data_IF_298076492248
#
_entry.id   IF_298076492248
#
_cell.length_a   1.000
_cell.length_b   1.000
_cell.length_c   1.000
_cell.angle_alpha   90.00
_cell.angle_beta   90.00
_cell.angle_gamma   90.00
#
_symmetry.space_group_name_H-M   'P 1'
#
loop_
_entity.id
_entity.type
_entity.pdbx_description
1 polymer ?
#
# COMPACT_ATOMS: atom_id res chain seq x y z
N UNK A 1 -20.71 15.24 10.07
CA UNK A 1 -21.10 14.41 8.84
C UNK A 1 -21.56 13.00 8.88
N UNK A 2 -22.89 12.69 8.25
CA UNK A 2 -23.74 11.56 8.69
C UNK A 2 -23.26 10.71 7.48
N UNK A 3 -22.49 9.66 7.68
CA UNK A 3 -22.56 8.43 7.31
C UNK A 3 -23.11 7.92 6.88
N UNK A 4 -24.15 7.95 5.09
CA UNK A 4 -25.11 7.37 4.93
C UNK A 4 -24.29 5.75 4.04
N UNK A 5 -24.27 4.68 4.52
CA UNK A 5 -23.94 3.72 3.34
C UNK A 5 -25.10 3.59 2.37
N UNK A 6 -24.58 3.52 0.59
CA UNK A 6 -25.89 3.45 -0.37
C UNK A 6 -26.58 2.59 0.43
N UNK A 7 -28.49 2.83 -0.46
CA UNK A 7 -29.16 1.51 0.36
C UNK A 7 -28.86 0.44 -0.75
N UNK A 8 -28.43 -0.76 -0.56
CA UNK A 8 -28.19 -1.61 -1.57
C UNK A 8 -28.78 -2.52 -1.08
N UNK A 9 -29.98 -3.11 -2.68
CA UNK A 9 -30.48 -4.08 -2.72
C UNK A 9 -29.68 -5.36 -3.08
N UNK A 10 -29.72 -6.22 -1.23
CA UNK A 10 -28.62 -7.39 -0.90
C UNK A 10 -29.00 -8.61 -1.97
N UNK A 11 -30.41 -8.50 -2.15
CA UNK A 11 -30.55 -9.69 -3.13
C UNK A 11 -30.45 -9.43 -4.55
N UNK A 12 -29.95 -8.36 -4.74
CA UNK A 12 -30.09 -7.84 -6.23
C UNK A 12 -27.85 -8.45 -6.48
N UNK A 13 -27.65 -7.80 -5.74
CA UNK A 13 -25.71 -7.67 -5.53
C UNK A 13 -25.65 -8.75 -5.58
N UNK A 14 -26.36 -10.28 -4.63
CA UNK A 14 -26.66 -11.65 -4.53
C UNK A 14 -26.81 -12.63 -5.66
N UNK A 15 -27.46 -12.04 -6.73
CA UNK A 15 -27.79 -12.33 -7.66
C UNK A 15 -26.64 -12.20 -9.04
N UNK A 16 -26.15 -10.94 -9.29
CA UNK A 16 -24.70 -10.81 -9.87
C UNK A 16 -23.73 -11.64 -9.34
N UNK A 17 -23.16 -11.49 -8.44
CA UNK A 17 -22.29 -12.20 -7.33
C UNK A 17 -21.99 -13.87 -7.40
N UNK A 18 -23.85 -14.91 -7.56
CA UNK A 18 -23.93 -16.06 -7.57
C UNK A 18 -23.51 -16.27 -9.49
N UNK A 19 -23.99 -15.11 -10.20
CA UNK A 19 -24.04 -15.15 -11.88
C UNK A 19 -22.22 -15.48 -11.85
N UNK A 20 -21.50 -14.74 -11.53
CA UNK A 20 -20.24 -14.22 -11.98
C UNK A 20 -19.10 -15.43 -11.00
N UNK A 21 -19.76 -15.68 -10.12
CA UNK A 21 -19.18 -17.05 -9.63
C UNK A 21 -19.62 -18.45 -10.42
N UNK A 22 -20.58 -18.69 -10.36
CA UNK A 22 -21.17 -19.65 -11.38
C UNK A 22 -20.35 -19.44 -13.16
N UNK A 23 -20.15 -18.59 -13.47
CA UNK A 23 -19.59 -18.23 -14.61
C UNK A 23 -17.66 -18.63 -14.61
N UNK A 24 -17.05 -17.89 -13.31
CA UNK A 24 -16.02 -18.23 -12.86
C UNK A 24 -15.58 -19.84 -12.29
N UNK A 25 -16.36 -20.36 -11.96
CA UNK A 25 -16.63 -22.14 -11.51
C UNK A 25 -17.11 -22.72 -12.89
N UNK A 26 -17.08 -22.13 -13.87
CA UNK A 26 -17.40 -23.12 -15.20
C UNK A 26 -16.24 -23.35 -16.03
N UNK A 27 -15.00 -22.59 -15.84
CA UNK A 27 -13.52 -23.05 -16.82
C UNK A 27 -12.67 -23.65 -16.05
N UNK A 28 -12.90 -24.28 -16.26
CA UNK A 28 -12.74 -25.87 -15.78
C UNK A 28 -11.18 -25.62 -15.77
N UNK A 29 -10.32 -25.42 -17.11
CA UNK A 29 -8.99 -25.26 -17.03
C UNK A 29 -8.29 -24.39 -15.80
N UNK A 30 -9.11 -23.28 -15.83
CA UNK A 30 -8.16 -21.92 -14.72
C UNK A 30 -8.65 -22.34 -13.54
N UNK A 31 -9.95 -22.80 -12.89
CA UNK A 31 -9.93 -23.24 -11.84
C UNK A 31 -8.81 -24.33 -11.03
N UNK A 32 -8.72 -25.49 -12.20
CA UNK A 32 -7.66 -26.83 -11.83
C UNK A 32 -6.47 -26.35 -11.95
N UNK A 33 -5.88 -24.98 -12.68
CA UNK A 33 -5.00 -24.80 -12.22
C UNK A 33 -4.60 -23.99 -10.67
N UNK A 34 -5.75 -23.26 -10.57
CA UNK A 34 -5.73 -22.34 -9.29
C UNK A 34 -5.78 -23.41 -8.24
N UNK A 35 -6.56 -24.70 -8.35
CA UNK A 35 -6.68 -25.31 -6.87
C UNK A 35 -5.96 -26.46 -7.20
N UNK A 36 -4.89 -26.99 -7.92
CA UNK A 36 -3.81 -27.57 -8.32
C UNK A 36 -2.48 -26.46 -7.67
N UNK A 37 -2.28 -25.54 -8.09
CA UNK A 37 -1.23 -24.41 -6.86
C UNK A 37 -1.41 -24.68 -5.72
N UNK A 38 -2.91 -24.05 -5.07
CA UNK A 38 -3.31 -23.90 -4.36
C UNK A 38 -2.79 -24.67 -3.21
N UNK A 39 -2.92 -25.86 -3.69
CA UNK A 39 -2.49 -27.53 -2.95
C UNK A 39 -1.03 -27.38 -2.96
N UNK A 40 -0.37 -27.65 -4.18
CA UNK A 40 0.70 -27.99 -4.45
C UNK A 40 1.88 -27.08 -3.38
N UNK A 41 1.70 -25.99 -3.60
CA UNK A 41 2.37 -24.89 -2.33
C UNK A 41 2.48 -24.86 -1.05
N UNK A 42 1.34 -25.21 -0.64
CA UNK A 42 1.42 -25.30 0.80
C UNK A 42 2.11 -27.21 0.89
N UNK A 43 1.68 -27.56 0.42
CA UNK A 43 2.67 -29.51 0.45
C UNK A 43 4.28 -29.03 -0.12
N UNK A 44 4.49 -28.46 -0.53
CA UNK A 44 6.19 -28.43 -0.96
C UNK A 44 6.84 -27.82 0.10
N UNK A 45 5.78 -26.51 0.35
CA UNK A 45 6.30 -25.53 1.67
C UNK A 45 6.51 -26.71 3.04
N UNK A 46 5.52 -27.48 3.14
CA UNK A 46 5.15 -28.11 4.63
C UNK A 46 6.32 -29.13 4.21
N UNK A 47 6.45 -29.67 2.95
CA UNK A 47 7.88 -30.91 2.91
C UNK A 47 9.07 -30.15 3.27
N UNK A 48 9.51 -28.85 2.58
CA UNK A 48 10.49 -28.19 2.97
C UNK A 48 10.51 -28.06 4.66
N UNK A 49 9.83 -27.71 5.14
CA UNK A 49 9.85 -27.41 6.60
C UNK A 49 10.48 -28.50 7.38
N UNK A 50 9.20 -29.45 7.09
CA UNK A 50 9.61 -30.79 7.88
C UNK A 50 11.04 -31.37 7.66
N UNK A 51 11.51 -31.26 6.42
CA UNK A 51 12.75 -31.98 5.75
C UNK A 51 13.81 -31.10 6.78
N UNK A 52 13.38 -29.71 7.21
CA UNK A 52 14.64 -29.35 7.95
C UNK A 52 14.60 -29.73 9.53
N UNK A 53 12.91 -29.55 9.89
CA UNK A 53 12.97 -30.61 11.31
C UNK A 53 13.65 -31.76 11.36
N UNK A 54 13.30 -32.49 10.77
CA UNK A 54 14.21 -34.02 10.19
C UNK A 54 15.56 -33.68 10.08
N UNK A 55 16.22 -33.40 9.40
CA UNK A 55 17.70 -33.05 9.43
C UNK A 55 18.54 -32.29 10.14
N UNK A 56 17.67 -31.94 11.44
CA UNK A 56 18.73 -31.10 12.82
C UNK A 56 18.27 -29.87 12.75
N UNK A 57 17.37 -28.92 11.89
CA UNK A 57 17.44 -27.50 12.11
C UNK A 57 16.63 -27.32 13.23
N UNK A 58 17.39 -26.42 14.05
CA UNK A 58 17.13 -26.13 15.55
C UNK A 58 15.97 -25.50 15.07
N UNK A 59 14.56 -25.62 17.08
CA UNK A 59 13.51 -25.72 17.12
C UNK A 59 12.99 -24.36 16.36
N UNK A 60 13.93 -23.57 16.98
CA UNK A 60 13.61 -22.11 16.73
C UNK A 60 13.43 -21.41 15.65
N UNK A 61 14.43 -22.37 14.39
CA UNK A 61 14.29 -21.33 13.38
C UNK A 61 13.19 -22.75 12.92
N UNK A 62 12.73 -23.93 12.72
CA UNK A 62 11.75 -24.59 12.09
C UNK A 62 10.46 -23.87 12.26
N UNK A 63 10.18 -23.29 13.75
CA UNK A 63 9.11 -22.72 14.14
C UNK A 63 8.82 -21.41 13.08
N UNK A 64 9.77 -20.50 13.26
CA UNK A 64 9.84 -19.31 12.52
C UNK A 64 9.63 -19.57 10.79
N UNK A 65 10.04 -20.84 10.76
CA UNK A 65 10.36 -21.02 9.11
C UNK A 65 8.70 -21.36 8.60
N UNK A 66 8.37 -22.19 9.66
CA UNK A 66 6.86 -22.66 9.28
C UNK A 66 5.64 -21.78 9.63
N UNK A 67 6.03 -20.71 10.21
CA UNK A 67 4.75 -19.25 10.24
C UNK A 67 5.42 -18.69 8.98
N UNK A 68 6.62 -18.88 8.58
CA UNK A 68 6.86 -17.72 7.46
C UNK A 68 5.61 -18.97 5.86
N UNK A 69 6.45 -19.78 6.56
CA UNK A 69 5.70 -20.66 4.96
C UNK A 69 4.16 -20.65 4.85
N UNK A 70 3.38 -20.80 6.01
CA UNK A 70 1.93 -20.59 6.23
C UNK A 70 1.58 -18.97 5.61
N UNK A 71 2.44 -18.12 5.50
CA UNK A 71 2.31 -16.69 4.97
C UNK A 71 2.21 -16.43 3.44
N UNK A 72 3.24 -17.19 2.61
CA UNK A 72 3.84 -17.57 1.73
C UNK A 72 2.47 -18.13 0.54
N UNK A 73 1.80 -19.35 1.42
CA UNK A 73 1.05 -20.04 0.87
C UNK A 73 -0.38 -19.25 0.53
N UNK A 74 -0.38 -18.25 1.38
CA UNK A 74 -1.74 -18.07 1.52
C UNK A 74 -2.13 -16.42 0.05
N UNK A 75 -0.39 -15.90 0.27
CA UNK A 75 -0.44 -14.84 -0.78
C UNK A 75 -0.51 -15.78 -2.58
N UNK A 76 0.16 -16.42 -2.55
CA UNK A 76 -0.18 -16.91 -3.85
C UNK A 76 -1.23 -17.28 -4.45
N UNK A 77 -2.45 -17.87 -4.05
CA UNK A 77 -3.39 -17.81 -4.60
C UNK A 77 -4.63 -16.18 -4.76
N UNK A 78 -3.76 -15.36 -3.98
CA UNK A 78 -4.33 -13.91 -3.57
C UNK A 78 -4.07 -13.34 -5.14
N UNK A 79 -2.81 -13.38 -5.32
CA UNK A 79 -2.44 -12.95 -6.64
C UNK A 79 -2.66 -13.36 -7.92
N UNK A 80 -3.04 -14.70 -8.01
CA UNK A 80 -3.57 -15.35 -9.31
C UNK A 80 -5.11 -14.84 -8.89
N UNK A 81 -6.25 -14.68 -7.66
CA UNK A 81 -7.34 -13.83 -7.82
C UNK A 81 -7.45 -12.76 -8.21
N UNK A 82 -6.38 -11.76 -7.98
CA UNK A 82 -6.47 -10.66 -8.27
C UNK A 82 -6.14 -10.61 -10.15
N UNK A 83 -6.03 -11.63 -10.75
CA UNK A 83 -6.18 -11.51 -12.18
C UNK A 83 -7.75 -11.72 -12.82
N UNK A 84 -8.14 -12.40 -12.03
CA UNK A 84 -10.09 -12.53 -11.84
C UNK A 84 -10.37 -11.32 -11.60
N UNK A 85 -10.23 -10.61 -10.69
CA UNK A 85 -10.87 -9.07 -11.14
C UNK A 85 -10.35 -8.07 -11.61
N UNK A 86 -9.50 -8.28 -12.26
CA UNK A 86 -9.20 -7.74 -13.33
C UNK A 86 -9.90 -8.00 -14.73
N UNK A 87 -9.90 -8.97 -14.56
CA UNK A 87 -11.35 -9.79 -15.72
C UNK A 87 -12.56 -9.00 -15.65
N UNK A 88 -12.68 -8.88 -14.82
CA UNK A 88 -14.30 -8.99 -14.15
C UNK A 88 -15.49 -7.83 -14.89
N UNK A 89 -14.37 -6.71 -15.26
CA UNK A 89 -15.21 -5.50 -16.35
C UNK A 89 -14.30 -5.36 -17.39
N UNK A 90 -13.02 -5.73 -17.24
CA UNK A 90 -12.25 -5.65 -18.87
C UNK A 90 -12.76 -6.46 -19.94
N UNK A 91 -12.79 -7.52 -19.41
CA UNK A 91 -13.08 -9.01 -19.93
C UNK A 91 -14.58 -8.69 -20.63
N UNK A 92 -15.49 -8.34 -19.52
CA UNK A 92 -17.18 -8.07 -20.05
C UNK A 92 -16.79 -7.02 -21.24
N UNK A 93 -16.08 -5.93 -21.11
CA UNK A 93 -15.86 -4.96 -22.06
C UNK A 93 -15.31 -5.24 -23.45
N UNK A 94 -14.17 -6.38 -23.07
CA UNK A 94 -13.60 -7.34 -24.53
C UNK A 94 -14.82 -8.08 -25.45
N UNK A 95 -15.75 -8.78 -24.41
CA UNK A 95 -16.48 -9.63 -24.83
C UNK A 95 -18.16 -9.11 -25.26
N UNK A 96 -17.57 -7.55 -25.28
CA UNK A 96 -18.61 -6.42 -25.72
C UNK A 96 -20.53 -6.67 -24.66
N UNK A 97 -20.06 -7.50 -23.67
CA UNK A 97 -21.40 -7.31 -22.79
C UNK A 97 -21.49 -6.82 -21.63
N UNK A 98 -20.67 -5.63 -21.98
CA UNK A 98 -20.39 -4.21 -20.71
C UNK A 98 -21.91 -4.09 -20.80
N UNK A 99 -22.41 -3.28 -22.29
CA UNK A 99 -23.46 -2.50 -22.49
C UNK A 99 -24.80 -3.13 -21.96
N UNK A 100 -24.57 -4.27 -22.35
CA UNK A 100 -25.97 -5.12 -21.88
C UNK A 100 -25.91 -5.32 -20.39
N UNK A 101 -24.74 -5.25 -19.61
CA UNK A 101 -25.10 -5.42 -17.74
C UNK A 101 -25.34 -3.67 -17.53
N UNK A 102 -24.67 -3.00 -18.17
CA UNK A 102 -25.15 -1.84 -17.76
C UNK A 102 -26.77 -0.76 -18.02
N UNK A 103 -27.43 -1.72 -19.39
CA UNK A 103 -28.90 -1.17 -19.47
C UNK A 103 -29.89 -2.14 -18.46
N UNK A 104 -29.05 -2.98 -17.62
CA UNK A 104 -29.85 -3.77 -16.72
C UNK A 104 -30.29 -2.42 -15.62
N UNK A 105 -31.42 -2.96 -15.06
CA UNK A 105 -32.52 -1.99 -14.01
C UNK A 105 -31.56 -2.09 -12.78
N UNK A 106 -30.52 -2.58 -12.82
CA UNK A 106 -29.72 -3.06 -11.13
C UNK A 106 -28.75 -1.55 -10.94
N UNK A 107 -28.23 -1.06 -9.74
CA UNK A 107 -27.63 -0.23 -9.38
C UNK A 107 -26.45 -0.24 -9.44
N UNK A 108 -25.68 0.74 -9.66
CA UNK A 108 -24.05 0.76 -10.17
C UNK A 108 -23.05 0.42 -8.84
N UNK A 109 -23.96 0.60 -7.78
CA UNK A 109 -23.49 -0.36 -6.11
C UNK A 109 -24.02 -1.93 -6.22
N UNK A 110 -24.98 -1.76 -7.03
CA UNK A 110 -24.85 -3.19 -6.78
C UNK A 110 -24.30 -4.31 -7.70
N UNK A 111 -24.02 -3.98 -9.11
CA UNK A 111 -23.27 -4.61 -9.78
C UNK A 111 -21.94 -4.37 -9.30
N UNK A 112 -21.27 -3.60 -8.53
CA UNK A 112 -19.66 -3.21 -7.93
C UNK A 112 -19.65 -4.12 -6.83
N UNK A 113 -21.01 -4.14 -5.97
CA UNK A 113 -20.14 -5.22 -4.77
C UNK A 113 -20.62 -6.95 -5.02
N UNK A 114 -21.77 -6.99 -6.17
CA UNK A 114 -22.06 -8.33 -6.62
C UNK A 114 -20.34 -8.89 -7.33
N UNK A 115 -19.75 -7.60 -8.23
CA UNK A 115 -18.98 -8.36 -8.32
C UNK A 115 -17.45 -8.18 -7.72
N UNK A 116 -16.92 -7.46 -6.78
CA UNK A 116 -16.16 -7.78 -5.88
C UNK A 116 -16.53 -8.92 -4.64
N UNK A 117 -18.07 -8.93 -4.61
CA UNK A 117 -18.08 -10.34 -3.45
C UNK A 117 -18.15 -11.38 -4.05
N UNK A 118 -18.21 -12.13 -5.34
CA UNK A 118 -17.72 -13.05 -6.07
C UNK A 118 -16.37 -13.07 -6.00
N UNK A 119 -15.77 -12.40 -6.82
CA UNK A 119 -14.07 -12.68 -6.83
C UNK A 119 -13.32 -12.52 -5.64
N UNK A 120 -14.16 -11.65 -4.36
CA UNK A 120 -13.51 -11.75 -2.73
C UNK A 120 -13.58 -13.39 -2.26
N UNK A 121 -15.02 -13.94 -2.44
CA UNK A 121 -15.69 -15.35 -1.89
C UNK A 121 -14.27 -16.46 -3.02
N UNK A 122 -14.34 -16.60 -4.17
CA UNK A 122 -13.15 -17.34 -4.48
C UNK A 122 -12.14 -17.22 -4.29
N UNK A 123 -11.30 -15.85 -4.45
CA UNK A 123 -10.06 -15.71 -3.64
C UNK A 123 -10.07 -16.33 -2.03
N UNK A 124 -10.74 -15.83 -1.15
CA UNK A 124 -10.61 -16.35 0.13
C UNK A 124 -10.55 -17.80 0.35
N UNK A 125 -11.74 -18.23 -0.49
CA UNK A 125 -12.08 -19.69 -0.41
C UNK A 125 -10.48 -20.35 -0.82
N UNK A 126 -9.75 -20.46 -1.68
CA UNK A 126 -8.70 -20.68 -2.19
C UNK A 126 -7.39 -20.32 -1.28
N UNK A 127 -7.53 -19.12 -0.51
CA UNK A 127 -6.18 -18.73 0.32
C UNK A 127 -6.51 -19.68 1.80
N UNK A 128 -7.75 -19.88 2.11
CA UNK A 128 -7.82 -20.35 3.32
C UNK A 128 -8.06 -22.04 3.07
N UNK A 129 -8.38 -22.54 1.79
CA UNK A 129 -8.21 -24.08 1.25
C UNK A 129 -6.68 -23.93 1.77
N UNK A 130 -6.05 -23.12 1.01
CA UNK A 130 -4.37 -23.30 0.54
C UNK A 130 -4.09 -23.07 2.82
N UNK A 131 -4.38 -22.63 3.51
CA UNK A 131 -4.01 -22.10 4.76
C UNK A 131 -3.94 -23.74 5.58
N UNK A 132 -5.72 -24.29 5.33
CA UNK A 132 -5.72 -25.56 6.15
C UNK A 132 -4.93 -26.65 5.35
N UNK A 133 -4.83 -27.09 4.19
CA UNK A 133 -3.79 -27.93 3.63
C UNK A 133 -2.62 -27.65 4.13
N UNK A 134 -2.17 -26.60 4.39
CA UNK A 134 -0.71 -26.52 4.80
C UNK A 134 -0.43 -26.60 6.62
N UNK A 135 -1.63 -26.10 7.42
CA UNK A 135 -2.05 -26.31 8.43
C UNK A 135 -1.36 -27.89 8.61
N UNK A 136 -2.39 -29.13 8.53
CA UNK A 136 -2.57 -29.92 8.42
C UNK A 136 -1.09 -30.83 7.47
N UNK A 137 -0.70 -30.31 6.58
CA UNK A 137 0.67 -30.73 6.22
C UNK A 137 1.92 -30.20 6.89
N UNK A 138 1.79 -29.51 7.66
CA UNK A 138 3.06 -28.83 8.26
C UNK A 138 2.69 -29.54 9.35
N UNK A 139 1.99 -28.85 10.72
CA UNK A 139 1.91 -28.83 11.78
C UNK A 139 1.54 -30.18 12.32
N UNK A 140 1.20 -31.33 11.35
CA UNK A 140 0.62 -32.50 12.40
C UNK A 140 2.04 -33.22 12.37
N UNK A 141 2.38 -33.76 14.12
CA UNK A 141 3.43 -34.01 14.90
C UNK A 141 4.10 -33.47 14.87
N UNK A 142 4.31 -32.24 14.94
CA UNK A 142 5.08 -31.47 14.97
C UNK A 142 5.31 -30.83 16.40
N UNK A 143 4.11 -31.42 17.53
CA UNK A 143 4.22 -31.03 19.04
C UNK A 143 3.92 -29.24 18.92
N UNK A 144 4.25 -28.26 17.86
CA UNK A 144 3.78 -26.93 17.90
C UNK A 144 2.52 -26.81 16.81
N UNK A 145 1.85 -26.04 17.37
CA UNK A 145 0.69 -25.12 16.52
C UNK A 145 0.36 -23.53 17.21
N UNK A 146 0.39 -22.59 16.35
CA UNK A 146 0.48 -21.51 17.06
C UNK A 146 -0.54 -20.54 16.67
N UNK A 147 -2.07 -20.96 17.40
CA UNK A 147 -2.90 -20.55 16.96
C UNK A 147 -3.54 -19.04 16.90
N UNK A 148 -2.57 -18.65 18.19
CA UNK A 148 -2.96 -16.64 17.93
C UNK A 148 -2.41 -15.98 16.28
N UNK A 149 -1.55 -16.61 16.34
CA UNK A 149 -0.81 -16.16 15.16
C UNK A 149 -1.17 -16.82 13.66
N UNK A 150 -1.50 -18.02 13.84
CA UNK A 150 -2.24 -18.21 12.19
C UNK A 150 -3.80 -16.97 12.34
N UNK A 151 -4.42 -17.28 13.13
CA UNK A 151 -5.50 -16.48 13.40
C UNK A 151 -5.53 -14.97 13.37
N UNK A 152 -4.12 -14.31 13.63
CA UNK A 152 -3.49 -12.85 13.29
C UNK A 152 -3.28 -13.01 11.42
N UNK A 153 -2.65 -13.93 11.31
CA UNK A 153 -2.12 -14.43 9.59
C UNK A 153 -3.33 -14.66 8.86
N UNK A 154 -4.75 -15.15 9.01
CA UNK A 154 -5.55 -15.33 8.58
C UNK A 154 -6.99 -14.22 8.51
N UNK A 155 -6.44 -13.42 9.42
CA UNK A 155 -7.62 -11.94 9.60
C UNK A 155 -6.33 -11.14 8.61
N UNK A 156 -5.53 -11.20 8.72
CA UNK A 156 -4.49 -9.83 7.96
C UNK A 156 -4.95 -10.30 6.21
N UNK A 157 -4.70 -11.43 6.35
CA UNK A 157 -5.37 -12.11 4.66
C UNK A 157 -6.42 -11.73 4.48
N UNK A 158 -7.66 -11.70 5.27
CA UNK A 158 -8.46 -11.29 4.26
C UNK A 158 -8.94 -10.04 4.06
N UNK A 159 -8.16 -9.00 4.72
CA UNK A 159 -7.81 -7.37 4.43
C UNK A 159 -7.09 -7.45 3.57
N UNK A 160 -5.68 -8.20 3.69
CA UNK A 160 -5.24 -7.48 2.38
C UNK A 160 -6.26 -8.42 0.57
N UNK A 161 -6.80 -9.12 0.71
CA UNK A 161 -7.22 -9.85 -0.12
C UNK A 161 -8.26 -8.78 -0.58
N UNK A 162 -9.23 -8.47 0.42
CA UNK A 162 -10.31 -7.71 0.26
C UNK A 162 -9.65 -6.19 -0.44
N UNK A 163 -8.75 -6.07 -0.34
CA UNK A 163 -7.85 -4.37 -0.57
C UNK A 163 -7.75 -5.27 -1.76
N UNK A 164 -6.63 -5.98 -2.29
CA UNK A 164 -6.55 -6.17 -3.54
C UNK A 164 -7.33 -6.43 -4.91
N UNK A 165 -8.50 -7.03 -4.10
CA UNK A 165 -9.76 -7.22 -4.84
C UNK A 165 -10.57 -5.96 -5.39
N UNK A 166 -10.64 -4.99 -4.61
CA UNK A 166 -10.94 -3.66 -4.62
C UNK A 166 -10.38 -2.62 -5.37
N UNK A 167 -9.23 -2.78 -5.20
CA UNK A 167 -7.95 -2.26 -5.95
C UNK A 167 -8.16 -2.28 -7.64
N UNK A 168 -8.08 -3.85 -7.78
CA UNK A 168 -7.89 -4.35 -9.12
C UNK A 168 -9.65 -4.31 -9.83
N UNK A 169 -10.81 -4.22 -9.14
CA UNK A 169 -12.09 -4.12 -9.56
C UNK A 169 -12.18 -2.52 -9.75
N UNK A 170 -11.58 -1.76 -9.24
CA UNK A 170 -10.92 0.02 -9.73
C UNK A 170 -10.30 0.26 -10.71
N UNK A 171 -9.40 -0.59 -10.80
CA UNK A 171 -8.65 -0.29 -11.87
C UNK A 171 -9.21 -0.92 -13.66
N UNK A 172 -10.08 -2.30 -12.99
CA UNK A 172 -10.64 -2.89 -14.33
C UNK A 172 -11.88 -2.19 -14.83
N UNK A 173 -12.45 -1.39 -14.14
CA UNK A 173 -13.27 -0.26 -14.59
C UNK A 173 -12.70 0.68 -15.42
N UNK A 174 -11.04 1.56 -15.03
CA UNK A 174 -10.51 1.97 -15.78
C UNK A 174 -9.59 1.63 -16.69
N UNK A 175 -9.42 0.62 -17.04
CA UNK A 175 -8.41 -0.36 -18.52
C UNK A 175 -9.52 -0.35 -19.57
N UNK A 176 -8.66 -0.49 -20.32
CA UNK A 176 -9.25 -0.31 -22.02
C UNK A 176 -9.33 -1.80 -22.60
N UNK A 177 -7.96 -2.46 -22.08
CA UNK A 177 -7.56 -3.53 -22.55
C UNK A 177 -7.00 -4.77 -21.11
N UNK A 178 -7.26 -5.94 -21.65
CA UNK A 178 -6.96 -6.98 -20.76
C UNK A 178 -5.39 -6.92 -20.19
N UNK A 179 -4.16 -6.68 -21.60
CA UNK A 179 -3.13 -6.53 -21.32
C UNK A 179 -2.71 -5.22 -20.39
N UNK A 180 -3.25 -3.73 -20.87
CA UNK A 180 -3.00 -2.63 -19.66
C UNK A 180 -3.42 -3.08 -18.21
N UNK A 181 -4.47 -4.01 -18.17
CA UNK A 181 -5.27 -4.06 -17.19
C UNK A 181 -4.23 -4.85 -16.14
N UNK A 182 -3.22 -6.53 -16.57
CA UNK A 182 -2.35 -6.85 -16.31
C UNK A 182 -1.12 -6.01 -15.81
N UNK A 183 -1.11 -5.51 -16.56
CA UNK A 183 0.29 -4.64 -16.14
C UNK A 183 -0.07 -3.44 -15.15
N UNK A 184 -1.40 -2.73 -15.07
CA UNK A 184 -1.69 -2.00 -14.06
C UNK A 184 -1.93 -2.98 -12.61
N UNK A 185 -1.92 -4.35 -13.07
CA UNK A 185 -2.10 -5.26 -11.80
C UNK A 185 -0.88 -5.24 -10.57
N UNK A 186 0.50 -4.43 -11.43
CA UNK A 186 1.69 -4.48 -10.42
C UNK A 186 1.69 -3.31 -9.79
N UNK A 187 0.84 -2.60 -9.94
CA UNK A 187 0.95 -1.00 -9.47
C UNK A 187 0.04 -1.94 -7.47
N UNK A 188 -0.78 -2.71 -7.90
CA UNK A 188 -1.39 -3.53 -6.39
C UNK A 188 -0.02 -4.29 -6.10
N UNK A 189 -0.03 -5.17 -6.73
CA UNK A 189 1.09 -6.50 -5.84
C UNK A 189 2.22 -5.88 -5.54
N UNK A 190 2.75 -4.74 -6.00
CA UNK A 190 4.43 -3.80 -5.58
C UNK A 190 4.06 -3.59 -4.26
N UNK A 191 3.14 -2.35 -4.01
CA UNK A 191 2.57 -2.31 -2.74
C UNK A 191 2.33 -3.16 -1.65
N UNK A 192 1.52 -4.46 -2.56
CA UNK A 192 1.11 -5.52 -0.96
C UNK A 192 2.60 -6.14 -1.23
N UNK A 193 3.73 -6.44 -1.81
CA UNK A 193 4.89 -7.34 -1.45
C UNK A 193 5.60 -6.39 -0.34
N UNK A 194 5.64 -5.03 -0.69
CA UNK A 194 6.29 -4.47 0.71
C UNK A 194 5.60 -4.61 2.11
N UNK A 195 4.34 -4.64 1.74
CA UNK A 195 3.27 -5.20 3.10
C UNK A 195 3.98 -6.56 3.74
N UNK A 196 3.79 -7.76 2.14
CA UNK A 196 4.43 -9.07 2.99
C UNK A 196 5.49 -9.11 3.79
N UNK A 197 6.57 -8.20 3.13
CA UNK A 197 7.79 -8.80 3.58
C UNK A 197 8.56 -7.77 4.56
N UNK A 198 7.79 -6.59 5.32
CA UNK A 198 7.52 -6.53 6.40
C UNK A 198 6.72 -7.27 7.63
N UNK A 199 5.78 -8.08 7.44
CA UNK A 199 5.16 -8.99 7.88
C UNK A 199 5.73 -10.26 8.46
N UNK A 200 6.38 -10.89 7.34
CA UNK A 200 7.36 -11.87 6.79
C UNK A 200 8.37 -11.70 7.67
N UNK A 201 9.23 -10.52 7.97
CA UNK A 201 10.70 -10.32 8.67
C UNK A 201 9.84 -9.90 10.17
N UNK A 202 8.79 -9.27 10.54
CA UNK A 202 8.09 -9.51 12.02
C UNK A 202 8.22 -10.70 12.73
N UNK A 203 7.72 -11.77 11.90
CA UNK A 203 7.25 -13.09 11.81
C UNK A 203 8.93 -14.05 12.43
N UNK A 204 9.78 -13.54 11.64
CA UNK A 204 11.09 -13.78 11.50
C UNK A 204 12.21 -13.06 13.10
N UNK A 205 11.43 -12.29 13.20
CA UNK A 205 11.59 -11.63 14.30
C UNK A 205 11.67 -11.88 15.57
N UNK A 206 9.94 -12.96 15.91
CA UNK A 206 10.04 -13.42 16.66
C UNK A 206 8.58 -12.61 16.94
N UNK A 207 8.39 -11.43 16.58
CA UNK A 207 7.72 -10.46 17.11
C UNK A 207 6.40 -10.59 16.54
N UNK A 208 5.46 -11.74 16.42
CA UNK A 208 4.30 -11.58 15.52
C UNK A 208 3.14 -11.01 16.18
N UNK A 209 3.47 -10.66 17.38
CA UNK A 209 2.27 -9.88 18.03
C UNK A 209 2.14 -8.79 17.67
N UNK A 210 2.55 -7.87 16.55
CA UNK A 210 2.24 -6.21 15.69
C UNK A 210 1.86 -6.96 14.64
N UNK A 211 1.27 -8.63 13.90
CA UNK A 211 0.66 -8.53 12.76
C UNK A 211 -0.75 -8.26 13.19
N UNK A 212 -1.32 -8.18 14.31
CA UNK A 212 -2.76 -7.99 14.81
C UNK A 212 -2.73 -5.99 14.36
N UNK A 213 -1.90 -5.10 14.33
CA UNK A 213 -1.50 -3.94 14.35
C UNK A 213 -1.73 -3.72 12.72
N UNK A 214 -0.93 -4.46 12.09
CA UNK A 214 -1.10 -4.72 10.64
C UNK A 214 -2.37 -5.40 9.88
N UNK A 215 -2.85 -6.32 10.55
CA UNK A 215 -4.10 -6.38 10.10
C UNK A 215 -5.59 -5.18 10.24
N UNK A 216 -5.24 -4.56 11.39
CA UNK A 216 -5.74 -3.38 11.61
C UNK A 216 -5.87 -2.49 10.70
N UNK A 217 -4.73 -2.10 10.24
CA UNK A 217 -4.07 -1.31 9.46
C UNK A 217 -4.88 -1.67 7.66
N UNK A 218 -4.60 -3.24 7.40
CA UNK A 218 -5.51 -3.51 6.35
C UNK A 218 -6.57 -3.55 6.16
N UNK A 219 -7.23 -3.48 7.26
CA UNK A 219 -9.16 -3.36 7.55
C UNK A 219 -9.39 -2.43 7.15
N UNK A 220 -8.42 -0.90 7.70
CA UNK A 220 -8.68 0.67 7.16
C UNK A 220 -8.76 0.61 5.78
N UNK A 221 -6.91 -0.03 5.27
CA UNK A 221 -6.92 -0.08 3.92
C UNK A 221 -8.20 -0.11 2.75
N UNK A 222 -9.01 -1.54 3.07
CA UNK A 222 -9.58 -2.28 2.93
C UNK A 222 -11.02 -1.73 2.77
N UNK A 223 -10.93 -1.29 3.84
CA UNK A 223 -12.79 -0.61 3.80
C UNK A 223 -12.29 0.81 3.09
N UNK A 224 -11.47 1.71 3.09
CA UNK A 224 -11.69 2.75 2.25
C UNK A 224 -11.06 2.78 0.62
N UNK A 225 -10.66 1.42 0.29
CA UNK A 225 -10.64 0.95 -1.43
C UNK A 225 -12.01 0.76 -1.73
N UNK A 226 -12.51 0.15 -0.99
CA UNK A 226 -14.33 -1.19 -0.87
C UNK A 226 -14.94 0.60 -1.11
N UNK A 227 -14.71 1.56 -0.60
CA UNK A 227 -15.69 3.03 -0.59
C UNK A 227 -15.42 3.75 -1.62
N UNK A 228 -14.34 3.59 -1.75
CA UNK A 228 -13.52 4.37 -3.26
C UNK A 228 -14.61 3.76 -4.35
N UNK A 229 -14.83 2.21 -3.91
CA UNK A 229 -15.14 1.43 -5.67
C UNK A 229 -16.72 2.19 -5.67
N UNK A 230 -16.92 1.63 -4.57
CA UNK A 230 -18.94 2.33 -4.58
C UNK A 230 -18.98 3.79 -4.65
N UNK A 231 -18.05 4.52 -4.49
CA UNK A 231 -18.72 5.74 -4.77
C UNK A 231 -17.80 6.26 -6.41
N UNK A 232 -17.11 5.49 -6.58
CA UNK A 232 -16.53 5.88 -7.98
C UNK A 232 -17.61 5.58 -9.61
N UNK A 233 -17.82 4.26 -8.92
CA UNK A 233 -19.06 3.89 -10.33
C UNK A 233 -19.94 4.95 -10.63
N UNK A 234 -20.21 5.09 -12.14
CA UNK A 234 -21.07 5.93 -12.68
C UNK A 234 -20.88 5.80 -13.98
N UNK A 235 -22.35 5.75 -14.30
CA UNK A 235 -22.42 4.43 -15.65
C UNK A 235 -22.21 5.80 -16.85
N UNK A 236 -22.25 7.06 -16.69
CA UNK A 236 -22.33 8.17 -17.50
C UNK A 236 -20.70 8.47 -17.35
N UNK A 237 -20.19 8.56 -16.58
CA UNK A 237 -18.24 8.17 -16.68
C UNK A 237 -17.18 7.12 -17.53
N UNK A 238 -18.20 5.94 -17.27
CA UNK A 238 -18.03 4.59 -18.04
C UNK A 238 -18.48 4.81 -19.60
N UNK A 239 -19.41 5.68 -19.83
CA UNK A 239 -19.54 5.86 -21.76
C UNK A 239 -19.30 6.72 -22.33
N UNK A 240 -18.89 8.04 -21.13
CA UNK A 240 -18.22 9.39 -21.84
C UNK A 240 -16.31 9.09 -21.86
N UNK A 241 -16.11 8.08 -21.42
CA UNK A 241 -14.75 7.64 -21.88
C UNK A 241 -14.32 7.15 -22.98
N UNK A 242 -15.59 6.61 -23.48
CA UNK A 242 -15.24 6.21 -25.11
C UNK A 242 -15.08 6.47 -26.03
N UNK A 243 -15.24 7.86 -25.67
CA UNK A 243 -15.58 9.32 -26.72
C UNK A 243 -14.17 10.36 -27.17
N UNK A 244 -13.77 10.29 -25.64
CA UNK A 244 -12.51 11.28 -25.35
C UNK A 244 -11.10 11.11 -25.23
N UNK A 245 -10.06 10.57 -25.78
CA UNK A 245 -8.98 10.30 -25.26
C UNK A 245 -8.28 9.88 -26.47
N UNK A 246 -7.88 10.83 -27.55
CA UNK A 246 -6.74 10.47 -28.69
C UNK A 246 -5.39 11.35 -28.64
N UNK A 247 -5.17 12.09 -27.19
CA UNK A 247 -3.81 12.92 -26.91
C UNK A 247 -3.61 12.60 -25.55
N UNK A 248 -3.23 11.51 -24.84
CA UNK A 248 -3.11 11.97 -23.05
C UNK A 248 -2.04 12.60 -22.88
N UNK A 249 -1.08 12.58 -23.49
CA UNK A 249 0.66 13.31 -23.04
C UNK A 249 0.51 14.88 -23.60
N UNK A 250 -0.36 15.40 -24.35
CA UNK A 250 -0.50 16.43 -24.63
C UNK A 250 -1.38 17.26 -23.30
N UNK A 251 -2.30 16.53 -22.98
CA UNK A 251 -3.04 17.09 -21.56
C UNK A 251 -2.36 16.44 -20.66
N UNK A 252 -1.74 16.33 -20.30
CA UNK A 252 -0.68 16.01 -18.42
C UNK A 252 -0.07 17.07 -19.30
N UNK A 253 0.97 17.18 -20.62
CA UNK A 253 1.79 18.53 -20.55
C UNK A 253 1.20 19.94 -20.51
N UNK A 254 -0.27 20.10 -20.75
CA UNK A 254 -1.13 20.91 -20.89
C UNK A 254 -1.39 21.33 -19.38
N UNK A 255 -1.81 20.25 -18.78
CA UNK A 255 -2.31 20.30 -17.03
C UNK A 255 -0.73 20.48 -16.35
N UNK A 256 0.27 20.65 -16.56
CA UNK A 256 1.80 20.21 -16.08
C UNK A 256 1.75 21.92 -16.36
N UNK A 257 1.64 22.18 -17.67
CA UNK A 257 1.76 23.96 -18.12
C UNK A 257 0.85 25.28 -17.46
N UNK A 258 -0.52 24.55 -17.33
CA UNK A 258 -1.45 25.16 -16.94
C UNK A 258 -0.84 25.51 -14.99
N UNK A 259 -0.40 24.19 -14.54
CA UNK A 259 -0.11 24.37 -13.11
C UNK A 259 1.31 25.49 -12.78
N UNK A 260 1.89 25.28 -13.46
CA UNK A 260 2.91 26.45 -13.84
C UNK A 260 2.37 27.48 -13.52
N UNK A 261 1.70 27.97 -14.79
CA UNK A 261 1.58 29.52 -14.97
C UNK A 261 0.30 30.14 -14.90
N UNK A 262 -0.51 29.63 -13.72
CA UNK A 262 -2.07 30.40 -13.52
C UNK A 262 -2.65 29.69 -11.99
N UNK A 263 -1.38 28.87 -10.88
CA UNK A 263 -2.00 28.43 -9.41
C UNK A 263 -1.36 29.52 -8.33
N UNK A 264 -1.59 29.56 -7.16
CA UNK A 264 -1.85 30.41 -6.24
C UNK A 264 -0.55 30.08 -5.63
N UNK A 265 0.18 31.19 -4.64
CA UNK A 265 1.56 31.44 -4.48
C UNK A 265 1.33 30.49 -3.48
N UNK A 266 2.68 30.46 -2.88
CA UNK A 266 3.16 28.71 -2.07
C UNK A 266 2.10 28.99 -0.83
N UNK A 267 2.15 30.14 0.11
CA UNK A 267 1.41 30.11 1.17
C UNK A 267 -0.21 29.98 1.14
N UNK A 268 -0.59 30.42 -0.01
CA UNK A 268 -2.05 29.59 -0.49
C UNK A 268 -2.30 28.96 -0.89
N UNK A 269 -1.18 27.66 -1.45
CA UNK A 269 -1.14 26.88 -1.59
C UNK A 269 -1.15 26.23 -0.31
N UNK A 270 -0.38 25.81 0.42
CA UNK A 270 -0.29 25.32 2.33
C UNK A 270 -1.47 25.64 2.68
N UNK A 271 -1.66 26.51 2.54
CA UNK A 271 -3.46 26.96 3.22
C UNK A 271 -4.59 26.12 2.82
N UNK A 272 -4.55 26.18 1.80
CA UNK A 272 -5.81 25.28 0.92
C UNK A 272 -5.36 23.73 0.98
N UNK A 273 -4.00 22.84 1.96
CA UNK A 273 -3.72 21.79 1.84
C UNK A 273 -3.66 21.84 3.10
N UNK A 274 -4.02 22.45 4.26
CA UNK A 274 -3.59 22.28 5.29
C UNK A 274 -4.24 21.10 6.53
N UNK A 275 -5.13 20.36 6.09
CA UNK A 275 -5.63 18.76 6.31
C UNK A 275 -4.33 18.15 6.29
N UNK A 276 -4.13 17.32 4.42
CA UNK A 276 -2.86 16.84 4.57
C UNK A 276 -1.50 17.34 4.86
N UNK A 277 -1.15 18.43 5.22
CA UNK A 277 -0.33 18.92 5.79
C UNK A 277 -0.11 18.63 7.50
N UNK A 278 -1.30 18.88 8.09
CA UNK A 278 -1.36 18.46 9.20
C UNK A 278 -1.39 17.01 9.88
N UNK A 279 -1.92 16.28 8.64
CA UNK A 279 -1.80 14.81 8.73
C UNK A 279 -0.36 14.34 9.05
N UNK A 280 0.42 14.94 7.83
CA UNK A 280 2.18 14.67 7.29
C UNK A 280 2.98 15.10 8.77
N UNK A 281 2.38 16.36 9.72
CA UNK A 281 3.08 16.91 10.64
C UNK A 281 3.10 16.52 11.79
N UNK A 282 1.74 15.40 12.04
CA UNK A 282 1.59 14.37 12.93
C UNK A 282 2.46 13.19 13.01
N UNK A 283 2.97 12.60 11.78
CA UNK A 283 3.50 11.60 11.62
C UNK A 283 5.05 12.02 12.71
N UNK A 284 5.63 12.94 12.41
CA UNK A 284 6.83 13.20 13.35
C UNK A 284 6.73 12.47 14.70
N UNK A 285 5.75 13.29 15.58
CA UNK A 285 5.77 13.17 16.87
C UNK A 285 4.92 11.62 17.24
N UNK A 286 4.06 11.21 16.41
CA UNK A 286 4.18 9.94 16.60
C UNK A 286 4.71 8.61 16.23
N UNK A 287 5.81 8.71 15.41
CA UNK A 287 6.46 8.30 14.87
C UNK A 287 7.46 8.03 15.91
N UNK A 288 7.83 9.17 16.74
CA UNK A 288 9.07 9.87 17.64
C UNK A 288 8.36 8.89 19.37
N UNK A 289 7.19 8.93 19.17
CA UNK A 289 6.51 8.50 20.35
C UNK A 289 6.26 6.67 20.24
N UNK A 290 6.04 6.68 18.80
CA UNK A 290 6.30 4.80 18.71
C UNK A 290 7.87 4.15 18.90
N UNK A 291 8.50 5.11 18.66
CA UNK A 291 10.37 4.72 18.33
C UNK A 291 10.94 4.35 19.65
N UNK A 292 10.07 5.79 20.66
CA UNK A 292 10.77 5.61 21.72
C UNK A 292 10.04 4.62 22.48
N UNK A 293 8.74 4.47 22.75
CA UNK A 293 8.19 2.76 22.90
C UNK A 293 8.99 1.47 22.44
N UNK A 294 8.65 1.38 21.23
CA UNK A 294 9.24 0.38 20.79
C UNK A 294 10.92 0.26 20.88
N UNK A 295 11.92 1.28 21.14
CA UNK A 295 12.70 1.39 22.16
C UNK A 295 13.23 0.57 23.80
N UNK A 296 12.37 1.09 24.12
CA UNK A 296 11.81 0.50 25.84
C UNK A 296 11.56 -0.43 25.57
N UNK A 297 10.38 -1.21 24.79
CA UNK A 297 9.80 -2.44 24.82
C UNK A 297 10.98 -3.52 24.35
N UNK A 298 11.83 -2.79 23.77
CA UNK A 298 12.63 -3.94 22.99
C UNK A 298 11.57 -4.87 21.78
N UNK A 299 10.54 -4.10 21.43
CA UNK A 299 9.68 -4.53 20.36
C UNK A 299 10.39 -4.83 19.09
N UNK A 300 11.15 -4.14 18.83
CA UNK A 300 12.06 -3.78 17.70
C UNK A 300 13.74 -4.14 17.94
N UNK A 301 14.50 -5.36 17.79
CA UNK A 301 15.91 -5.62 18.23
C UNK A 301 16.68 -4.53 18.00
N UNK A 302 17.75 -4.47 18.98
CA UNK A 302 18.40 -2.81 18.22
C UNK A 302 19.43 -3.25 16.88
N UNK A 303 19.42 -4.57 16.60
CA UNK A 303 19.99 -4.88 15.43
C UNK A 303 19.46 -4.58 14.24
N UNK A 304 18.53 -4.53 14.37
CA UNK A 304 17.62 -3.86 12.49
C UNK A 304 17.88 -2.14 13.10
N UNK A 305 17.67 -1.62 14.25
CA UNK A 305 18.16 -0.09 13.87
C UNK A 305 19.62 0.10 13.61
N UNK A 306 19.96 -0.22 14.75
CA UNK A 306 21.71 0.04 15.14
C UNK A 306 22.37 -0.02 13.56
N UNK A 307 22.19 -0.36 12.50
CA UNK A 307 22.93 -0.37 11.27
C UNK A 307 22.30 0.62 10.60
N UNK A 308 21.26 1.21 11.30
CA UNK A 308 20.66 2.68 10.32
C UNK A 308 21.21 3.58 10.54
N UNK A 309 20.97 3.59 12.10
CA UNK A 309 21.37 4.66 13.17
C UNK A 309 22.84 4.93 12.94
N UNK A 310 23.89 3.50 12.73
CA UNK A 310 25.45 4.14 12.48
C UNK A 310 25.53 4.69 11.10
N UNK A 311 24.52 4.49 10.10
CA UNK A 311 24.72 4.82 9.23
C UNK A 311 24.40 5.90 8.40
N UNK A 312 23.58 6.43 9.61
CA UNK A 312 23.34 8.14 9.99
C UNK A 312 24.32 8.90 10.74
N UNK A 313 24.95 8.43 11.50
CA UNK A 313 25.90 8.50 12.31
C UNK A 313 27.22 8.84 11.70
N UNK A 314 27.78 7.63 10.98
CA UNK A 314 28.53 7.93 10.00
C UNK A 314 28.34 8.84 8.79
N UNK A 315 27.49 8.86 8.37
CA UNK A 315 27.29 9.79 7.04
C UNK A 315 27.49 11.91 7.59
N UNK A 316 27.02 11.28 8.83
CA UNK A 316 27.27 12.99 9.53
C UNK A 316 28.27 12.60 9.70
N UNK A 317 29.63 12.27 10.41
CA UNK A 317 30.61 12.41 10.72
C UNK A 317 31.75 11.96 9.92
N UNK A 318 31.74 11.46 8.91
CA UNK A 318 33.15 11.06 7.66
C UNK A 318 32.89 12.53 6.93
N UNK A 319 34.12 13.55 6.68
CA UNK A 319 34.72 14.08 5.51
C UNK A 319 34.05 15.50 6.16
N UNK A 320 34.16 16.33 6.97
CA UNK A 320 33.32 18.10 6.87
C UNK A 320 33.59 18.41 5.39
N UNK A 321 33.19 17.91 4.14
CA UNK A 321 33.60 18.24 2.53
C UNK A 321 32.13 18.51 1.81
N UNK A 322 32.48 19.09 1.03
CA UNK A 322 31.27 19.32 -0.17
C UNK A 322 30.64 18.23 -0.68
N UNK A 323 31.30 16.89 -0.64
CA UNK A 323 30.92 15.27 -0.89
C UNK A 323 29.64 14.82 -0.22
N UNK A 324 29.55 14.92 1.31
CA UNK A 324 29.11 14.43 2.52
C UNK A 324 27.56 15.53 2.20
N UNK A 325 27.86 16.46 1.75
CA UNK A 325 26.82 18.02 2.07
C UNK A 325 25.76 16.98 0.32
N UNK A 326 26.52 16.80 -0.48
CA UNK A 326 25.92 15.89 -2.03
C UNK A 326 24.92 14.56 -1.44
N UNK A 327 25.74 14.17 -0.68
CA UNK A 327 25.29 12.51 -0.63
C UNK A 327 23.89 12.62 0.28
N UNK A 328 24.12 13.35 1.21
CA UNK A 328 22.68 14.02 2.39
C UNK A 328 21.60 14.47 1.57
N UNK A 329 21.97 15.46 0.54
CA UNK A 329 20.98 16.17 -0.54
C UNK A 329 20.51 15.40 -0.98
N UNK A 330 21.67 14.76 -1.75
CA UNK A 330 20.98 13.43 -2.95
C UNK A 330 20.13 12.11 -2.45
N UNK A 331 20.44 12.10 -1.23
CA UNK A 331 19.28 10.31 -0.43
C UNK A 331 18.08 11.30 -0.15
N UNK A 332 17.73 12.85 0.07
CA UNK A 332 16.98 13.38 0.65
C UNK A 332 16.21 14.11 -0.43
N UNK A 333 16.90 14.37 -1.40
CA UNK A 333 16.10 14.51 -2.91
C UNK A 333 15.57 13.19 -3.54
N UNK A 334 16.09 12.04 -3.58
CA UNK A 334 15.38 10.81 -3.93
C UNK A 334 14.61 10.10 -3.21
N UNK A 335 14.55 10.62 -1.43
CA UNK A 335 13.25 10.26 -1.08
C UNK A 335 11.69 11.01 -1.26
N UNK A 336 12.19 12.20 -1.61
CA UNK A 336 11.12 13.16 -2.18
C UNK A 336 10.20 13.11 -3.41
N UNK A 337 11.42 12.22 -4.18
CA UNK A 337 11.20 12.08 -5.55
C UNK A 337 10.77 10.73 -5.76
N UNK A 338 10.78 9.45 -4.86
CA UNK A 338 10.41 8.37 -4.91
C UNK A 338 8.67 8.47 -3.97
N UNK A 339 8.63 9.56 -3.02
CA UNK A 339 7.00 9.62 -2.48
C UNK A 339 5.87 10.02 -3.30
N UNK A 340 6.28 10.67 -4.56
CA UNK A 340 5.41 10.86 -5.30
C UNK A 340 4.88 9.96 -6.09
N UNK A 341 5.57 9.31 -7.23
CA UNK A 341 5.29 7.89 -7.64
C UNK A 341 4.63 6.98 -6.34
N UNK A 342 5.22 6.49 -5.34
CA UNK A 342 4.80 5.82 -4.06
C UNK A 342 3.34 6.36 -3.43
N UNK A 343 3.19 7.82 -3.68
CA UNK A 343 1.67 8.51 -3.07
C UNK A 343 0.30 7.95 -3.82
N UNK A 344 0.51 7.47 -5.25
CA UNK A 344 -0.43 7.12 -5.96
C UNK A 344 -1.06 5.71 -5.53
N UNK A 345 0.62 4.77 -5.28
CA UNK A 345 -0.01 3.69 -5.37
C UNK A 345 -0.42 3.45 -3.86
N UNK A 346 0.14 4.01 -2.53
CA UNK A 346 -0.18 3.80 -1.01
C UNK A 346 -1.01 4.30 -0.84
N UNK A 347 -1.65 5.01 -1.87
CA UNK A 347 -3.51 6.12 -1.37
C UNK A 347 -2.80 7.25 -0.21
N UNK A 348 -1.32 7.67 -0.57
CA UNK A 348 -0.72 8.77 0.21
C UNK A 348 0.07 8.55 1.38
N UNK A 349 -0.09 7.17 1.71
CA UNK A 349 0.76 6.97 3.12
C UNK A 349 2.27 6.97 3.16
N UNK A 350 2.90 7.13 1.53
CA UNK A 350 4.09 7.46 1.74
C UNK A 350 4.44 8.90 2.06
N UNK A 351 3.49 9.75 1.99
CA UNK A 351 3.73 10.81 2.80
C UNK A 351 3.42 11.08 3.63
N UNK A 352 2.95 10.17 4.89
CA UNK A 352 3.04 10.50 5.91
C UNK A 352 3.86 9.77 6.49
N UNK A 353 5.08 8.47 5.97
CA UNK A 353 6.26 7.68 6.20
C UNK A 353 6.94 8.59 5.97
N UNK A 354 7.70 9.84 5.23
CA UNK A 354 8.47 10.56 5.24
C UNK A 354 8.64 11.95 6.20
N UNK A 355 7.51 11.75 6.81
CA UNK A 355 7.75 12.37 8.55
C UNK A 355 7.71 11.49 9.53
N UNK A 356 7.03 10.38 9.88
CA UNK A 356 7.14 8.83 10.28
C UNK A 356 8.04 8.43 10.09
N UNK A 357 9.05 7.80 9.75
CA UNK A 357 10.28 7.28 9.68
C UNK A 357 10.90 7.89 10.32
N UNK A 358 11.38 9.33 9.75
CA UNK A 358 12.55 9.88 10.88
C UNK A 358 11.95 10.52 12.32
N UNK A 359 10.96 10.78 12.71
CA UNK A 359 10.47 10.58 13.86
C UNK A 359 10.42 9.53 14.80
N UNK A 360 10.32 8.17 13.92
CA UNK A 360 10.52 6.78 14.94
C UNK A 360 11.86 6.86 14.80
N UNK A 361 12.91 7.42 14.18
CA UNK A 361 14.52 6.78 14.59
C UNK A 361 15.16 7.91 15.18
N UNK A 362 14.34 8.95 15.53
CA UNK A 362 14.67 9.88 16.49
C UNK A 362 13.88 9.47 17.91
N UNK A 363 12.75 9.10 17.91
CA UNK A 363 11.93 8.45 18.95
C UNK A 363 13.24 6.68 19.84
N UNK A 364 13.28 6.46 18.23
CA UNK A 364 13.99 4.67 18.88
C UNK A 364 16.02 5.43 19.79
N UNK A 365 16.18 6.46 18.88
CA UNK A 365 17.58 6.86 19.53
C UNK A 365 17.45 7.22 21.29
N UNK A 366 16.47 8.26 21.40
CA UNK A 366 15.95 8.65 22.13
C UNK A 366 16.05 7.64 23.35
N UNK A 367 15.44 6.45 23.45
CA UNK A 367 15.08 5.34 24.24
C UNK A 367 16.35 4.98 25.02
N UNK A 368 17.48 4.63 23.84
CA UNK A 368 18.86 3.87 23.95
C UNK A 368 20.07 5.32 24.60
N UNK A 369 19.58 6.51 24.53
CA UNK A 369 20.39 7.54 24.97
C UNK A 369 19.75 8.81 25.83
N UNK A 370 18.98 9.81 26.01
CA UNK A 370 18.42 10.61 26.33
C UNK A 370 17.81 11.35 24.83
N UNK A 371 16.54 12.03 24.79
CA UNK A 371 15.45 13.28 24.50
C UNK A 371 16.60 14.28 23.76
N UNK A 372 17.78 14.42 24.46
CA UNK A 372 18.69 15.80 24.75
C UNK A 372 19.79 15.53 23.62
N UNK A 373 20.32 14.42 23.87
CA UNK A 373 21.17 13.82 22.47
C UNK A 373 20.75 13.44 21.22
N UNK A 374 19.64 12.60 21.32
CA UNK A 374 18.98 12.54 20.12
C UNK A 374 17.82 13.81 19.45
N UNK A 375 17.92 15.25 20.06
CA UNK A 375 17.29 16.18 19.78
C UNK A 375 18.74 16.46 18.96
N UNK A 376 19.48 17.08 19.62
CA UNK A 376 20.72 17.91 19.12
C UNK A 376 21.36 17.11 18.28
N UNK A 377 21.17 15.75 17.72
CA UNK A 377 21.81 15.17 16.67
C UNK A 377 20.60 15.92 15.35
N UNK A 378 19.96 16.08 15.57
CA UNK A 378 18.83 16.62 14.52
C UNK A 378 18.44 17.91 14.08
N UNK A 379 19.05 19.08 15.18
CA UNK A 379 18.78 20.28 15.40
C UNK A 379 19.50 20.67 14.33
N UNK A 380 20.57 20.41 14.18
CA UNK A 380 21.12 21.85 13.00
C UNK A 380 20.35 21.46 11.28
N UNK A 381 20.03 20.90 10.53
CA UNK A 381 19.43 20.27 9.43
C UNK A 381 18.15 20.19 9.75
N UNK A 382 17.40 19.76 10.78
CA UNK A 382 15.98 19.61 11.19
C UNK A 382 15.47 20.96 11.43
N UNK A 383 15.61 21.84 11.35
CA UNK A 383 15.01 22.82 11.00
C UNK A 383 14.41 23.40 10.03
N UNK A 384 15.05 23.00 8.71
CA UNK A 384 14.58 22.95 7.22
C UNK A 384 13.90 22.36 7.20
N UNK A 385 14.87 20.98 7.29
CA UNK A 385 14.53 19.00 7.05
C UNK A 385 13.13 19.10 7.10
N UNK A 386 12.58 19.53 8.64
CA UNK A 386 11.28 19.04 8.90
C UNK A 386 10.30 19.65 8.23
N UNK A 387 10.19 21.37 7.92
CA UNK A 387 8.76 21.93 7.39
C UNK A 387 8.72 21.02 5.83
N UNK A 388 10.70 20.58 5.36
CA UNK A 388 10.14 20.44 4.35
C UNK A 388 9.36 19.10 3.40
N UNK A 389 10.04 18.32 4.27
CA UNK A 389 9.34 16.96 4.69
C UNK A 389 7.73 16.88 5.24
N UNK A 390 7.38 17.97 5.70
CA UNK A 390 6.02 17.84 5.70
C UNK A 390 5.04 19.12 5.09
N UNK A 391 6.00 19.57 4.41
CA UNK A 391 4.99 20.33 2.88
C UNK A 391 4.93 19.02 1.75
N UNK A 392 6.01 18.01 1.90
CA UNK A 392 6.26 17.40 0.56
C UNK A 392 5.28 16.18 0.93
N UNK A 393 5.45 15.71 2.42
CA UNK A 393 4.55 14.61 2.86
C UNK A 393 3.06 15.04 2.52
N UNK A 394 2.29 15.94 3.00
CA UNK A 394 1.13 16.22 2.86
C UNK A 394 1.03 16.84 1.50
N UNK A 395 1.99 16.87 0.49
CA UNK A 395 1.39 17.31 -0.78
C UNK A 395 1.29 15.87 -1.57
N UNK A 396 1.44 15.08 -1.29
CA UNK A 396 2.55 13.45 -1.34
C UNK A 396 0.93 12.84 -0.68
N UNK A 397 0.03 12.79 0.31
CA UNK A 397 -0.98 12.64 0.64
C UNK A 397 -2.37 13.29 0.22
N UNK A 398 -2.18 14.34 -0.39
CA UNK A 398 -3.37 15.07 -1.25
C UNK A 398 -3.19 14.35 -2.84
N UNK A 399 -2.04 13.96 -3.20
CA UNK A 399 -1.73 12.68 -4.41
C UNK A 399 -2.39 11.50 -4.37
N UNK A 400 -2.48 11.18 -2.64
CA UNK A 400 -3.40 9.78 -3.29
C UNK A 400 -4.72 9.84 -2.50
N UNK A 401 -4.48 11.57 -1.76
CA UNK A 401 -6.59 11.72 -1.42
C UNK A 401 -7.21 11.89 -2.89
N UNK A 402 -5.94 12.38 -3.89
CA UNK A 402 -6.74 12.25 -5.48
C UNK A 402 -6.48 11.30 -6.11
N UNK A 403 -5.99 10.52 -6.02
CA UNK A 403 -5.99 9.00 -6.89
C UNK A 403 -7.41 8.42 -5.68
N UNK A 404 -7.93 8.63 -4.31
CA UNK A 404 -9.09 7.99 -3.71
C UNK A 404 -9.92 8.19 -4.37
N UNK A 405 -10.61 9.39 -4.31
CA UNK A 405 -12.07 10.02 -4.79
C UNK A 405 -12.63 10.08 -6.22
N UNK A 406 -12.93 9.79 -7.02
CA UNK A 406 -14.02 9.83 -7.94
C UNK A 406 -14.61 11.31 -8.22
N UNK A 407 -14.28 12.62 -9.27
CA UNK A 407 -15.12 13.32 -9.43
C UNK A 407 -15.94 13.35 -10.36
N UNK A 408 -17.64 14.11 -10.46
CA UNK A 408 -18.32 13.74 -11.63
C UNK A 408 -18.04 14.40 -12.99
N UNK A 409 -17.01 15.50 -12.36
CA UNK A 409 -16.93 16.75 -13.80
C UNK A 409 -15.34 16.75 -14.94
N UNK A 410 -14.37 16.04 -14.09
CA UNK A 410 -13.43 16.17 -14.56
C UNK A 410 -12.51 14.64 -14.62
N UNK A 411 -13.07 13.78 -14.07
CA UNK A 411 -12.69 12.19 -14.12
C UNK A 411 -11.06 11.59 -13.17
N UNK A 412 -10.65 10.46 -13.20
CA UNK A 412 -9.48 10.76 -12.20
C UNK A 412 -8.04 11.44 -12.43
N UNK A 413 -8.04 11.26 -13.90
CA UNK A 413 -7.10 11.52 -14.87
C UNK A 413 -6.64 13.04 -14.32
N UNK A 414 -7.82 13.74 -14.43
CA UNK A 414 -7.51 15.34 -14.11
C UNK A 414 -7.24 15.57 -13.01
N UNK A 415 -7.56 15.35 -11.84
CA UNK A 415 -7.05 15.29 -10.56
C UNK A 415 -5.92 15.03 -9.73
N UNK A 416 -5.78 13.36 -10.41
CA UNK A 416 -4.49 13.10 -9.89
C UNK A 416 -3.15 14.08 -10.86
N UNK A 417 -3.23 14.75 -12.17
CA UNK A 417 -2.53 15.06 -12.50
C UNK A 417 -2.69 16.51 -11.89
N UNK A 418 -3.04 17.27 -11.16
CA UNK A 418 -3.32 18.67 -10.82
C UNK A 418 -2.95 18.65 -9.73
N UNK A 419 -3.17 17.25 -8.90
CA UNK A 419 -2.02 17.10 -7.46
C UNK A 419 -0.76 17.09 -7.70
N UNK A 420 -0.19 16.16 -8.72
CA UNK A 420 0.91 16.04 -8.95
C UNK A 420 1.47 17.09 -9.35
N UNK A 421 0.79 18.08 -10.53
CA UNK A 421 1.63 19.32 -10.55
C UNK A 421 1.51 20.24 -9.15
N UNK A 422 0.71 20.45 -8.64
CA UNK A 422 0.80 20.98 -7.67
C UNK A 422 2.47 20.34 -6.59
N UNK A 423 2.33 19.34 -6.34
CA UNK A 423 3.83 18.59 -5.87
C UNK A 423 5.04 18.98 -6.40
N UNK A 424 5.11 18.63 -8.31
CA UNK A 424 6.12 19.12 -8.82
C UNK A 424 6.38 20.35 -9.04
N UNK A 425 5.09 21.34 -8.74
CA UNK A 425 5.80 23.01 -8.49
C UNK A 425 6.72 23.06 -6.72
N UNK A 426 6.00 22.36 -5.84
CA UNK A 426 6.71 22.80 -4.21
C UNK A 426 8.13 22.55 -4.60
N UNK A 427 8.16 21.19 -5.64
CA UNK A 427 9.79 20.57 -5.21
C UNK A 427 10.45 21.72 -5.92
N UNK A 428 10.48 22.86 -6.78
CA UNK A 428 10.76 24.01 -6.97
C UNK A 428 11.24 24.71 -5.78
N UNK A 429 10.78 25.00 -4.61
CA UNK A 429 11.17 25.43 -3.12
C UNK A 429 11.85 24.56 -1.99
N UNK A 430 11.39 23.02 -2.74
CA UNK A 430 11.70 22.24 -1.36
C UNK A 430 13.21 21.70 -1.40
N UNK A 431 13.77 21.73 -3.13
CA UNK A 431 15.14 21.09 -3.42
C UNK A 431 15.92 22.24 -3.12
N UNK A 432 15.77 23.64 -3.12
CA UNK A 432 16.85 24.51 -2.68
C UNK A 432 16.86 24.16 -0.80
N UNK A 433 15.79 24.53 -0.31
CA UNK A 433 15.28 24.34 0.52
C UNK A 433 16.03 22.77 1.76
N UNK A 434 16.16 21.69 0.74
CA UNK A 434 17.10 20.59 1.24
C UNK A 434 18.53 20.58 0.78
N UNK A 435 18.66 21.29 -0.06
CA UNK A 435 20.57 21.99 -0.37
C UNK A 435 21.34 22.77 0.83
N UNK A 436 19.98 23.41 1.44
CA UNK A 436 20.34 24.56 2.69
C UNK A 436 20.53 23.74 3.79
N UNK A 437 19.44 22.43 3.74
CA UNK A 437 19.63 21.75 5.17
C UNK A 437 20.57 20.86 5.29
N UNK A 438 21.30 20.24 3.92
CA UNK A 438 22.71 19.58 3.60
C UNK A 438 24.13 20.35 4.31
N UNK A 439 23.57 21.79 3.52
CA UNK A 439 25.38 22.61 3.48
C UNK A 439 25.25 22.84 5.35
N UNK A 440 24.00 22.65 6.03
CA UNK A 440 23.55 23.29 7.42
C UNK A 440 24.01 21.84 8.40
N UNK A 441 23.97 20.67 8.18
CA UNK A 441 24.26 19.67 8.29
C UNK A 441 25.68 19.59 8.31
N UNK A 442 26.72 19.58 7.58
CA UNK A 442 27.94 19.37 7.35
C UNK A 442 28.87 20.51 7.87
N UNK A 443 28.27 21.38 8.48
CA UNK A 443 28.60 22.87 9.09
C UNK A 443 28.59 23.08 10.72
N UNK A 444 27.51 22.68 10.68
CA UNK A 444 27.11 22.40 12.60
C UNK A 444 27.01 21.10 12.94
N UNK A 445 26.73 20.35 12.35
CA UNK A 445 26.67 18.51 13.12
C UNK A 445 28.46 18.30 13.08
#
# INVERSE_FOLDING_TARGET
MSVSWPSLGRRKAVLVAQRDLRDAVSELRLILAMVALTVAIPIGSAIGVRGLAYFGGGTAVVDRLALVGAFFVVFIPASFSLVLALESFVGERERTTLEVLVSTPLKEVEIYAGKVAAVLAISLALCYGGLIVYCLATFTGLGYFPLSTLIALALSTICQVAAMVAGAVIISLNARTMRAANVMASFIILPMSVVLQVEAALILLGRAEFLWGFAGLMIVLAAVLLRMGLDGFSREALLAREVGLRQPVKRAAAALRTAFTNRPGLFRLLWHRRIPLLIAAAGLPIGAEAGYIAGLTGAIPGSVVKPVLSSLIQASGEDPGAVAAIAIFSHNVLAFALALPLAVLTAGVSGFLLTFAPGFLLGYAASQSSWALAISGVFPNGLVEIPAAVIAGGLAIQVGAASIHMEPSGGWTARVLTATADYLRALRWLIPALAVAAALEVRLG
#
